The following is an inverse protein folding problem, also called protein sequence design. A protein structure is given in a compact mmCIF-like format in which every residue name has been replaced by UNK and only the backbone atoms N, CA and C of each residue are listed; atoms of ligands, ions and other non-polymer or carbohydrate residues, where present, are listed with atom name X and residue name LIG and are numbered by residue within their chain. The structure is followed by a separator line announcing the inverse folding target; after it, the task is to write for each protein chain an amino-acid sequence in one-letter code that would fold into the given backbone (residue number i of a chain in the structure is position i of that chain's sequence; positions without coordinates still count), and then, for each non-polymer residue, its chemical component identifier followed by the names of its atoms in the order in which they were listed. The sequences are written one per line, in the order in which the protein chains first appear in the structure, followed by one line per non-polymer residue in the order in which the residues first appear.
data_IF_408507288647
#
_entry.id   IF_408507288647
#
_cell.length_a   1.000
_cell.length_b   1.000
_cell.length_c   1.000
_cell.angle_alpha   90.00
_cell.angle_beta   90.00
_cell.angle_gamma   90.00
#
_symmetry.space_group_name_H-M   'P 1'
#
loop_
_entity.id
_entity.type
_entity.pdbx_description
1 polymer ?
#
# COMPACT_ATOMS: atom_id res chain seq x y z
N UNK A 1 28.58 58.21 -3.99
CA UNK A 1 28.49 56.84 -4.65
C UNK A 1 28.08 56.05 -3.62
N UNK A 2 27.18 54.97 -3.05
CA UNK A 2 27.21 54.29 -2.21
C UNK A 2 27.14 52.75 -2.43
N UNK A 3 27.86 51.88 -2.21
CA UNK A 3 28.22 50.56 -2.53
C UNK A 3 27.02 49.53 -1.98
N UNK A 4 26.43 48.41 -2.60
CA UNK A 4 25.76 47.81 -1.80
C UNK A 4 25.86 47.08 -0.63
N UNK A 5 27.31 47.27 0.15
CA UNK A 5 28.08 46.42 1.06
C UNK A 5 27.44 47.84 1.48
N UNK A 6 27.33 48.68 1.93
CA UNK A 6 27.39 50.04 3.02
C UNK A 6 26.47 49.92 3.65
N UNK A 7 25.45 49.65 2.93
CA UNK A 7 23.96 48.85 3.58
C UNK A 7 23.37 47.47 3.38
N UNK A 8 23.95 46.35 3.13
CA UNK A 8 23.51 45.39 3.20
C UNK A 8 24.79 44.42 3.72
N UNK A 9 24.39 43.48 4.46
CA UNK A 9 25.38 42.00 4.69
C UNK A 9 25.51 41.31 3.25
N UNK A 10 26.09 40.44 2.58
CA UNK A 10 26.01 39.59 1.88
C UNK A 10 27.00 38.50 2.22
N UNK A 11 25.97 36.89 2.61
CA UNK A 11 26.95 35.93 2.91
C UNK A 11 26.09 34.84 2.12
N UNK A 12 26.54 33.85 1.69
CA UNK A 12 26.63 32.58 1.33
C UNK A 12 25.66 31.58 2.10
N UNK A 13 24.69 31.20 1.81
CA UNK A 13 23.65 30.04 3.02
C UNK A 13 23.40 28.79 2.12
N UNK A 14 23.61 27.76 2.17
CA UNK A 14 22.79 26.94 1.80
C UNK A 14 21.50 26.92 2.03
N UNK A 15 20.70 26.36 0.95
CA UNK A 15 19.15 26.54 0.58
C UNK A 15 18.49 24.99 0.42
N UNK A 16 17.48 24.62 0.13
CA UNK A 16 16.73 23.65 -0.11
C UNK A 16 16.77 23.63 -2.10
N UNK A 17 17.55 22.88 -2.25
CA UNK A 17 17.42 23.00 -3.54
C UNK A 17 16.26 23.00 -4.36
N UNK A 18 15.25 21.98 -3.94
CA UNK A 18 14.02 22.13 -4.43
C UNK A 18 12.94 21.40 -3.50
N UNK A 19 11.68 22.57 -2.79
CA UNK A 19 10.90 22.38 -2.11
C UNK A 19 9.84 21.81 -2.97
N UNK A 20 9.56 20.51 -2.31
CA UNK A 20 8.34 19.38 -2.76
C UNK A 20 7.11 19.10 -1.63
N UNK A 21 6.10 19.47 -2.20
CA UNK A 21 4.74 19.32 -1.39
C UNK A 21 3.53 17.96 -1.78
N UNK A 22 3.16 17.86 -0.94
CA UNK A 22 2.11 16.71 -1.32
C UNK A 22 0.76 17.01 -0.04
N UNK A 23 -0.12 16.97 -0.71
CA UNK A 23 -1.48 18.06 0.23
C UNK A 23 -0.94 18.91 1.01
N UNK A 24 -0.42 19.90 0.41
CA UNK A 24 -0.32 20.83 1.42
C UNK A 24 1.20 20.82 2.62
N UNK A 25 1.44 19.69 2.31
CA UNK A 25 2.63 19.30 3.59
C UNK A 25 4.13 19.08 2.52
N UNK A 26 5.26 19.57 3.16
CA UNK A 26 6.51 19.31 2.48
C UNK A 26 7.02 17.62 2.75
N UNK A 27 7.66 17.34 1.46
CA UNK A 27 7.49 15.62 1.91
C UNK A 27 8.73 15.22 0.94
N UNK A 28 9.37 14.21 1.12
CA UNK A 28 10.87 13.99 1.12
C UNK A 28 10.17 12.25 0.58
N UNK A 29 10.89 11.89 -0.53
CA UNK A 29 10.73 10.98 -1.74
C UNK A 29 12.34 10.24 -1.01
N UNK A 30 11.95 9.22 -0.59
CA UNK A 30 13.45 8.09 -0.84
C UNK A 30 12.85 6.59 -1.83
N UNK A 31 13.93 6.73 -2.91
CA UNK A 31 13.24 5.90 -4.17
C UNK A 31 14.08 4.76 -3.67
N UNK A 32 13.54 3.37 -3.81
CA UNK A 32 13.95 2.11 -3.43
C UNK A 32 13.62 1.03 -4.62
N UNK A 33 14.89 0.44 -5.68
CA UNK A 33 14.62 -0.06 -6.02
C UNK A 33 14.94 -1.52 -5.40
N UNK A 34 14.09 -2.53 -6.01
CA UNK A 34 13.96 -4.28 -5.47
C UNK A 34 14.12 -4.92 -6.59
N UNK A 35 15.48 -5.95 -6.44
CA UNK A 35 15.73 -6.59 -7.54
C UNK A 35 15.23 -8.31 -6.91
N UNK A 36 14.96 -9.26 -7.96
CA UNK A 36 14.68 -10.67 -7.31
C UNK A 36 14.21 -10.78 -6.35
N UNK A 37 13.31 -10.09 -5.71
CA UNK A 37 12.72 -10.11 -4.86
C UNK A 37 11.24 -9.75 -4.47
N UNK A 38 9.80 -10.67 -3.84
CA UNK A 38 8.72 -10.31 -3.61
C UNK A 38 8.81 -8.45 -3.05
N UNK A 39 7.51 -8.13 -3.78
CA UNK A 39 7.36 -6.23 -2.90
C UNK A 39 6.70 -6.27 -1.75
N UNK A 40 5.48 -7.28 -1.86
CA UNK A 40 5.02 -7.33 -0.81
C UNK A 40 5.38 -7.58 0.47
N UNK A 41 6.55 -8.82 0.45
CA UNK A 41 7.26 -9.29 1.51
C UNK A 41 8.32 -8.26 2.27
N UNK A 42 9.22 -7.95 0.94
CA UNK A 42 10.01 -6.76 1.23
C UNK A 42 9.88 -5.50 1.91
N UNK A 43 8.31 -4.91 1.20
CA UNK A 43 8.02 -3.65 2.23
C UNK A 43 7.26 -3.95 3.46
N UNK A 44 6.89 -5.32 3.97
CA UNK A 44 6.41 -5.54 5.22
C UNK A 44 7.80 -6.00 6.11
N UNK A 45 8.43 -6.02 5.89
CA UNK A 45 9.89 -6.24 6.23
C UNK A 45 10.83 -4.66 6.87
N UNK A 46 10.88 -4.25 5.30
CA UNK A 46 11.07 -2.59 5.79
C UNK A 46 10.30 -1.80 6.54
N UNK A 47 9.07 -2.52 6.21
CA UNK A 47 7.88 -1.54 7.63
C UNK A 47 8.28 -1.55 9.04
N UNK A 48 8.76 -3.24 9.52
CA UNK A 48 9.12 -3.42 10.59
C UNK A 48 10.14 -2.81 11.38
N UNK A 49 11.42 -2.88 10.16
CA UNK A 49 13.05 -2.10 10.50
C UNK A 49 12.91 -0.99 10.44
N UNK A 50 11.97 -0.22 9.76
CA UNK A 50 11.63 1.20 10.19
C UNK A 50 11.60 1.31 11.51
N UNK A 51 10.09 0.86 11.36
CA UNK A 51 9.44 1.23 12.93
C UNK A 51 10.28 0.82 14.42
N UNK A 52 10.88 -0.25 13.77
CA UNK A 52 12.07 -0.66 15.21
C UNK A 52 13.18 0.60 15.77
N UNK A 53 13.95 0.67 14.36
CA UNK A 53 15.49 1.51 14.28
C UNK A 53 15.26 2.94 13.99
N UNK A 54 13.66 3.33 13.83
CA UNK A 54 13.43 5.09 13.61
C UNK A 54 12.50 5.58 14.59
N UNK A 55 13.09 6.51 14.88
CA UNK A 55 12.15 7.32 15.89
C UNK A 55 11.65 7.97 15.18
N UNK A 56 10.38 8.77 15.08
CA UNK A 56 9.98 9.96 14.42
C UNK A 56 9.76 10.80 15.03
N UNK A 57 9.87 11.91 14.76
CA UNK A 57 9.37 13.25 15.72
C UNK A 57 8.28 13.42 15.76
N UNK A 58 7.70 14.03 16.60
CA UNK A 58 6.45 14.66 16.66
C UNK A 58 5.82 15.55 15.24
N UNK A 59 5.47 15.35 14.22
CA UNK A 59 4.79 16.22 13.45
C UNK A 59 5.00 15.28 11.64
N UNK A 60 6.49 14.34 11.85
CA UNK A 60 6.50 13.61 10.55
C UNK A 60 5.91 12.12 10.60
N UNK A 61 5.17 11.95 9.61
CA UNK A 61 4.15 11.09 9.41
C UNK A 61 5.50 9.79 7.81
N UNK A 62 5.11 9.20 8.06
CA UNK A 62 5.94 7.62 7.18
C UNK A 62 5.16 7.46 6.07
N UNK A 63 4.50 7.38 4.97
CA UNK A 63 3.80 6.46 3.91
C UNK A 63 4.56 5.65 2.87
N UNK A 64 3.83 4.85 2.83
CA UNK A 64 4.96 3.80 1.19
C UNK A 64 3.80 3.70 0.46
N UNK A 65 4.48 4.41 -0.95
CA UNK A 65 3.93 4.71 -1.98
C UNK A 65 4.46 3.60 -3.13
N UNK A 66 3.77 4.02 -4.37
CA UNK A 66 4.51 3.67 -5.43
C UNK A 66 3.38 1.71 -5.69
N UNK A 67 4.26 1.07 -6.10
CA UNK A 67 3.26 -0.17 -6.22
C UNK A 67 2.57 -1.23 -5.53
N UNK A 68 3.54 -0.35 -4.17
CA UNK A 68 2.70 -1.26 -3.32
C UNK A 68 1.15 -0.74 -2.84
N UNK A 69 1.09 0.38 -2.98
CA UNK A 69 -0.09 1.25 -2.59
C UNK A 69 -0.91 0.38 -3.73
N UNK A 70 -0.66 0.42 -5.01
CA UNK A 70 -1.82 -0.48 -5.93
C UNK A 70 -2.07 -1.46 -5.74
N UNK A 71 -1.24 -2.55 -5.26
CA UNK A 71 -1.38 -3.67 -4.42
C UNK A 71 -2.18 -3.97 -3.04
N UNK A 72 -2.12 -2.90 -2.39
CA UNK A 72 -2.81 -2.99 -1.22
C UNK A 72 -4.45 -2.30 -1.45
N UNK A 73 -4.44 -1.94 -2.29
CA UNK A 73 -5.64 -1.26 -2.71
C UNK A 73 -6.75 -2.15 -3.82
N UNK A 74 -6.05 -3.72 -4.16
CA UNK A 74 -6.52 -4.24 -5.32
C UNK A 74 -6.46 -5.64 -4.10
N UNK A 75 -5.66 -5.73 -3.01
CA UNK A 75 -5.80 -6.92 -1.76
C UNK A 75 -7.44 -6.46 -1.38
N UNK A 76 -7.53 -4.91 -0.90
CA UNK A 76 -9.02 -4.84 -0.12
C UNK A 76 -10.13 -4.47 -0.97
N UNK A 77 -9.76 -4.32 -2.72
CA UNK A 77 -11.29 -4.24 -3.10
C UNK A 77 -11.67 -6.08 -3.11
N UNK A 78 -10.57 -7.09 -3.72
CA UNK A 78 -10.77 -8.57 -3.31
C UNK A 78 -11.35 -9.25 -1.97
N UNK A 79 -10.58 -8.74 -0.98
CA UNK A 79 -11.13 -8.70 0.39
C UNK A 79 -12.87 -8.67 0.76
N UNK A 80 -13.25 -7.78 -0.20
CA UNK A 80 -14.57 -7.72 -0.36
C UNK A 80 -15.66 -8.35 -1.54
N UNK A 81 -14.98 -8.23 -2.73
CA UNK A 81 -15.64 -8.69 -3.73
C UNK A 81 -15.32 -10.62 -3.64
N UNK A 82 -14.78 -11.20 -2.70
CA UNK A 82 -14.48 -12.48 -3.22
C UNK A 82 -15.69 -13.18 -2.38
N UNK A 83 -16.40 -12.83 -1.05
CA UNK A 83 -17.34 -12.76 -0.12
C UNK A 83 -18.38 -12.92 -0.81
N UNK A 84 -18.62 -11.86 -1.50
CA UNK A 84 -20.17 -11.07 -1.75
C UNK A 84 -20.15 -12.31 -2.77
N UNK A 85 -18.99 -12.59 -4.02
CA UNK A 85 -19.27 -13.77 -5.10
C UNK A 85 -19.53 -14.80 -4.35
N UNK A 86 -19.12 -15.10 -3.55
CA UNK A 86 -19.59 -16.72 -2.85
C UNK A 86 -20.90 -16.98 -2.51
N UNK A 87 -21.36 -15.57 -1.70
CA UNK A 87 -22.70 -15.31 -1.76
C UNK A 87 -23.98 -15.34 -2.52
N UNK A 88 -23.54 -14.55 -3.67
CA UNK A 88 -24.05 -14.82 -4.57
C UNK A 88 -24.19 -15.87 -5.30
N UNK A 89 -23.17 -16.92 -5.41
CA UNK A 89 -23.38 -17.95 -6.06
C UNK A 89 -23.85 -19.06 -5.10
N UNK A 90 -23.50 -18.72 -3.60
CA UNK A 90 -24.75 -19.53 -2.59
C UNK A 90 -26.13 -19.51 -2.87
N UNK A 91 -26.76 -18.47 -3.18
CA UNK A 91 -28.27 -17.86 -3.12
C UNK A 91 -28.57 -18.51 -4.51
N UNK A 92 -27.44 -18.39 -6.30
CA UNK A 92 -28.02 -18.51 -6.82
C UNK A 92 -28.42 -20.75 -6.78
N UNK A 93 -27.52 -21.01 -6.19
CA UNK A 93 -27.31 -22.37 -5.89
C UNK A 93 -28.80 -23.00 -4.90
N UNK A 94 -28.60 -22.18 -4.00
CA UNK A 94 -30.02 -22.61 -3.02
C UNK A 94 -31.27 -22.64 -3.69
N UNK A 95 -31.39 -21.25 -5.08
CA UNK A 95 -32.51 -21.10 -5.58
C UNK A 95 -32.71 -22.25 -6.92
N UNK A 96 -31.82 -23.07 -7.25
CA UNK A 96 -31.98 -24.19 -7.90
C UNK A 96 -32.34 -25.11 -7.95
N UNK A 97 -31.66 -25.78 -5.81
CA UNK A 97 -31.68 -27.17 -5.68
C UNK A 97 -32.72 -27.20 -4.59
N UNK A 98 -33.05 -25.84 -3.81
CA UNK A 98 -33.66 -25.66 -2.78
C UNK A 98 -33.67 -26.54 -1.39
N UNK A 99 -32.25 -27.02 -2.03
CA UNK A 99 -31.83 -28.00 -0.48
C UNK A 99 -30.57 -27.10 0.18
N UNK A 100 -30.41 -26.85 0.87
CA UNK A 100 -29.08 -26.06 1.71
C UNK A 100 -27.88 -27.53 1.77
N UNK A 101 -27.74 -28.38 1.37
CA UNK A 101 -27.23 -29.70 1.99
C UNK A 101 -26.67 -29.84 0.60
N UNK A 102 -27.13 -30.03 -0.58
CA UNK A 102 -26.33 -29.46 -1.71
C UNK A 102 -25.57 -28.48 -2.44
N UNK A 103 -26.33 -27.28 -1.68
CA UNK A 103 -25.11 -26.03 -1.91
C UNK A 103 -23.99 -26.13 -0.94
N UNK A 104 -24.07 -26.79 0.30
CA UNK A 104 -23.05 -26.86 1.17
C UNK A 104 -21.93 -27.70 0.50
N UNK A 105 -22.21 -28.87 0.04
CA UNK A 105 -21.51 -30.17 -0.38
C UNK A 105 -20.62 -28.79 -2.02
N UNK A 106 -21.14 -28.29 -2.71
CA UNK A 106 -20.49 -28.04 -3.84
C UNK A 106 -19.93 -26.94 -3.14
N UNK A 107 -19.94 -26.50 -2.32
CA UNK A 107 -19.16 -24.76 -2.18
C UNK A 107 -17.91 -25.63 -1.25
N UNK A 108 -18.52 -27.14 -0.33
CA UNK A 108 -16.61 -27.34 -0.10
C UNK A 108 -16.07 -28.13 -1.28
N UNK A 109 -16.71 -27.84 -2.18
CA UNK A 109 -15.50 -28.01 -3.31
C UNK A 109 -14.55 -26.75 -3.50
N UNK A 110 -14.90 -25.99 -3.55
CA UNK A 110 -14.03 -24.52 -4.25
C UNK A 110 -12.77 -24.52 -3.29
N UNK A 111 -12.92 -24.65 -2.02
CA UNK A 111 -11.17 -24.81 -1.33
C UNK A 111 -10.56 -26.04 -1.96
N UNK A 112 -10.98 -27.00 -2.28
CA UNK A 112 -10.43 -27.96 -3.02
C UNK A 112 -9.56 -27.69 -4.09
N UNK A 113 -10.87 -26.98 -5.43
CA UNK A 113 -10.22 -26.43 -6.56
C UNK A 113 -8.91 -25.64 -6.63
N UNK A 114 -9.43 -24.29 -5.83
CA UNK A 114 -8.60 -23.74 -5.33
C UNK A 114 -6.65 -23.82 -4.97
N UNK A 115 -6.83 -25.26 -4.42
CA UNK A 115 -5.76 -26.11 -3.81
C UNK A 115 -4.56 -26.12 -5.50
N UNK A 116 -5.80 -26.64 -6.94
CA UNK A 116 -5.28 -27.15 -7.64
C UNK A 116 -4.88 -26.27 -8.70
N UNK A 117 -5.28 -24.93 -8.49
CA UNK A 117 -4.93 -23.87 -9.33
C UNK A 117 -3.89 -23.17 -8.48
N UNK A 118 -3.29 -22.99 -7.60
CA UNK A 118 -2.03 -22.88 -6.83
C UNK A 118 -0.65 -23.49 -7.56
N UNK A 119 -0.52 -24.21 -8.43
CA UNK A 119 0.48 -25.06 -8.56
C UNK A 119 0.79 -25.25 -10.17
#
# INVERSE_FOLDING_TARGET
RIALADVADIRYEDGPPMIKTENARPNGWVFVDIDGRDLGSYVVEAQQAVADQLVLPAGYSLAWSGQYEYMERAKDRLSVVVPITLVIIMMLLYFSFRRVGEVLIIMLTLPLAMVGGLW
#
